data_IF_236354804216
#
_entry.id   IF_236354804216
#
_cell.length_a   1.000
_cell.length_b   1.000
_cell.length_c   1.000
_cell.angle_alpha   90.00
_cell.angle_beta   90.00
_cell.angle_gamma   90.00
#
_symmetry.space_group_name_H-M   'P 1'
#
loop_
_entity.id
_entity.type
_entity.pdbx_description
1 polymer ?
#
# COMPACT_ATOMS: atom_id res chain seq x y z
N UNK A 1 -6.34 -4.20 -27.56
CA UNK A 1 -6.60 -6.04 -27.55
C UNK A 1 -6.11 -5.90 -26.03
N UNK A 2 -7.21 -6.51 -25.30
CA UNK A 2 -6.85 -7.14 -24.18
C UNK A 2 -6.11 -8.72 -23.64
N UNK A 3 -5.71 -8.62 -23.09
CA UNK A 3 -4.45 -9.92 -22.96
C UNK A 3 -4.86 -10.60 -21.05
N UNK A 4 -5.07 -11.67 -20.80
CA UNK A 4 -5.23 -11.99 -19.49
C UNK A 4 -3.92 -12.34 -19.22
N UNK A 5 -3.38 -12.75 -18.12
CA UNK A 5 -1.91 -13.43 -17.48
C UNK A 5 -2.24 -13.67 -16.60
N UNK A 6 -1.75 -14.51 -15.81
CA UNK A 6 -1.22 -15.50 -14.77
C UNK A 6 -0.23 -14.97 -13.74
N UNK A 7 -0.02 -15.17 -12.57
CA UNK A 7 1.32 -15.05 -11.76
C UNK A 7 2.26 -15.33 -12.48
N UNK A 8 2.46 -16.30 -13.10
CA UNK A 8 3.93 -17.32 -13.77
C UNK A 8 4.23 -16.46 -14.86
N UNK A 9 3.45 -15.59 -15.54
CA UNK A 9 3.23 -14.49 -16.79
C UNK A 9 3.72 -13.11 -16.85
N UNK A 10 3.56 -12.76 -15.58
CA UNK A 10 2.79 -11.47 -15.69
C UNK A 10 4.08 -10.33 -15.52
N UNK A 11 5.46 -10.67 -16.33
CA UNK A 11 6.89 -9.94 -16.35
C UNK A 11 6.46 -8.64 -17.20
N UNK A 12 5.65 -8.46 -18.11
CA UNK A 12 5.37 -7.32 -18.71
C UNK A 12 4.05 -6.36 -18.31
N UNK A 13 3.20 -7.08 -17.47
CA UNK A 13 2.49 -6.50 -16.48
C UNK A 13 3.67 -5.64 -15.51
N UNK A 14 4.20 -6.33 -15.03
CA UNK A 14 4.80 -6.02 -13.91
C UNK A 14 6.06 -4.80 -14.39
N UNK A 15 6.33 -5.21 -15.50
CA UNK A 15 7.28 -4.17 -16.50
C UNK A 15 6.56 -2.76 -16.72
N UNK A 16 5.20 -2.73 -17.12
CA UNK A 16 4.59 -1.20 -17.20
C UNK A 16 4.23 -1.11 -15.90
N UNK A 17 3.57 -1.44 -14.78
CA UNK A 17 3.80 -0.86 -13.36
C UNK A 17 4.67 -0.72 -13.18
N UNK A 18 6.22 -0.75 -12.91
CA UNK A 18 7.43 -0.49 -12.58
C UNK A 18 7.79 0.80 -13.42
N UNK A 19 7.44 0.72 -14.60
CA UNK A 19 8.11 2.36 -15.42
C UNK A 19 6.51 2.95 -15.33
N UNK A 20 5.75 3.01 -14.89
CA UNK A 20 4.72 3.83 -14.62
C UNK A 20 4.34 5.01 -13.62
N UNK A 21 4.44 6.44 -13.59
CA UNK A 21 4.76 7.37 -12.31
C UNK A 21 3.64 6.82 -11.29
N UNK A 22 2.56 6.64 -11.88
CA UNK A 22 2.00 6.06 -10.77
C UNK A 22 1.66 4.54 -10.20
N UNK A 23 2.95 3.55 -10.86
CA UNK A 23 3.11 2.53 -10.52
C UNK A 23 2.99 2.22 -8.75
N UNK A 24 2.30 0.58 -8.77
CA UNK A 24 2.05 0.71 -7.36
C UNK A 24 2.17 -0.88 -6.90
N UNK A 25 3.21 -1.19 -5.66
CA UNK A 25 3.62 -2.25 -5.31
C UNK A 25 2.30 -3.29 -5.40
N UNK A 26 1.31 -3.10 -4.83
CA UNK A 26 0.03 -3.52 -5.01
C UNK A 26 -1.08 -4.08 -6.02
N UNK A 27 -0.04 -4.04 -7.95
CA UNK A 27 -0.65 -3.67 -9.07
C UNK A 27 0.35 -4.78 -9.68
N UNK A 28 1.36 -5.15 -8.92
CA UNK A 28 2.34 -6.15 -9.39
C UNK A 28 2.42 -7.62 -9.00
N UNK A 29 2.88 -8.69 -9.87
CA UNK A 29 2.49 -10.23 -9.69
C UNK A 29 3.67 -9.86 -7.78
N UNK A 30 4.11 -9.22 -7.28
CA UNK A 30 4.77 -9.71 -6.29
C UNK A 30 3.79 -9.39 -4.99
N UNK A 31 2.49 -8.56 -5.30
CA UNK A 31 1.65 -8.51 -4.60
C UNK A 31 0.80 -9.76 -4.29
N UNK A 32 0.55 -10.98 -5.61
CA UNK A 32 -0.39 -12.06 -5.84
C UNK A 32 0.68 -12.92 -5.26
N UNK A 33 1.79 -13.34 -4.82
CA UNK A 33 2.63 -13.56 -4.21
C UNK A 33 2.88 -13.80 -2.66
N UNK A 34 2.53 -12.22 -2.14
CA UNK A 34 2.12 -12.24 -1.17
C UNK A 34 0.74 -12.43 -0.27
N UNK A 35 -0.13 -12.57 -1.46
CA UNK A 35 -1.48 -12.39 -1.35
C UNK A 35 -1.82 -13.81 -1.60
N UNK A 36 -1.41 -15.23 -0.80
CA UNK A 36 -1.86 -16.71 -1.27
C UNK A 36 -3.06 -16.71 -0.75
N UNK A 37 -3.62 -16.20 -0.04
CA UNK A 37 -5.27 -16.82 -0.01
C UNK A 37 -6.19 -15.86 -1.17
N UNK A 38 -5.68 -15.36 -2.01
CA UNK A 38 -7.15 -14.70 -3.00
C UNK A 38 -5.76 -15.08 -4.32
N UNK A 39 -7.16 -15.45 -5.27
CA UNK A 39 -6.14 -16.04 -6.72
C UNK A 39 -5.92 -14.47 -7.32
N UNK A 40 -4.96 -14.54 -7.92
CA UNK A 40 -4.32 -13.22 -8.87
C UNK A 40 -4.77 -13.77 -10.04
N UNK A 41 -4.90 -12.53 -10.78
CA UNK A 41 -5.40 -12.33 -12.36
C UNK A 41 -4.52 -10.98 -12.56
N UNK A 42 -3.94 -11.20 -13.88
CA UNK A 42 -3.24 -9.49 -14.61
C UNK A 42 -4.32 -9.13 -16.00
N UNK A 43 -4.63 -8.31 -15.74
CA UNK A 43 -5.30 -8.18 -17.52
C UNK A 43 -3.94 -6.99 -17.70
N UNK A 44 -3.79 -7.20 -19.33
CA UNK A 44 -3.13 -5.99 -20.00
C UNK A 44 -3.80 -5.42 -21.14
N UNK A 45 -4.10 -4.16 -21.12
CA UNK A 45 -4.73 -3.33 -22.81
C UNK A 45 -3.34 -2.95 -23.21
N UNK A 46 -3.65 -3.44 -25.13
CA UNK A 46 -2.36 -2.79 -25.84
C UNK A 46 -3.54 -2.38 -27.20
N UNK A 47 -2.69 -1.26 -27.39
CA UNK A 47 -3.12 -0.15 -28.44
C UNK A 47 -2.87 -0.99 -29.96
N UNK A 48 -3.47 -0.27 -30.87
CA UNK A 48 -2.93 -1.11 -32.32
C UNK A 48 -1.87 -1.59 -32.41
N UNK A 49 -1.13 -0.44 -31.93
CA UNK A 49 0.48 -0.67 -32.33
C UNK A 49 1.14 -2.22 -30.92
N UNK A 50 0.39 -2.82 -30.48
CA UNK A 50 0.88 -3.69 -29.37
C UNK A 50 1.50 -2.71 -28.01
N UNK A 51 1.43 -1.97 -28.33
CA UNK A 51 1.89 -1.40 -27.01
C UNK A 51 1.10 -1.39 -25.81
N UNK A 52 1.76 -1.40 -24.58
CA UNK A 52 0.85 -1.93 -23.47
C UNK A 52 0.41 -0.17 -22.80
N UNK A 53 -1.24 -0.14 -22.95
CA UNK A 53 -1.60 1.34 -22.22
C UNK A 53 -1.92 1.22 -20.74
N UNK A 54 -2.12 0.38 -20.46
CA UNK A 54 -2.66 0.29 -19.35
C UNK A 54 -2.68 -1.36 -18.82
N UNK A 55 -2.69 -1.47 -17.42
CA UNK A 55 -2.43 -2.69 -16.39
C UNK A 55 -3.57 -2.55 -15.15
N UNK A 56 -4.28 -4.30 -15.13
CA UNK A 56 -4.62 -4.26 -13.68
C UNK A 56 -4.68 -5.44 -13.37
N UNK A 57 -3.97 -5.53 -11.97
CA UNK A 57 -3.91 -6.72 -10.91
C UNK A 57 -5.02 -6.78 -10.03
N UNK A 58 -5.79 -7.80 -10.17
CA UNK A 58 -6.96 -7.70 -9.33
C UNK A 58 -6.89 -9.81 -8.27
N UNK A 59 -7.10 -9.25 -7.30
CA UNK A 59 -7.38 -10.19 -6.60
C UNK A 59 -8.96 -10.89 -6.27
N UNK A 60 -8.89 -12.23 -6.78
CA UNK A 60 -9.91 -12.86 -6.07
C UNK A 60 -10.49 -13.81 -4.85
N UNK A 61 -11.15 -12.95 -4.43
CA UNK A 61 -11.56 -13.59 -2.87
C UNK A 61 -13.09 -14.21 -2.93
N UNK A 62 -12.88 -15.78 -2.99
CA UNK A 62 -14.02 -16.42 -2.75
C UNK A 62 -15.02 -15.62 -1.64
N UNK A 63 -16.46 -15.84 -1.96
CA UNK A 63 -17.17 -15.32 -1.50
C UNK A 63 -17.88 -16.23 -0.78
N UNK A 64 -19.09 -16.33 0.44
CA UNK A 64 -19.61 -16.96 1.05
C UNK A 64 -20.35 -18.13 0.36
N UNK A 65 -21.18 -17.85 -0.59
CA UNK A 65 -21.96 -18.49 -1.69
C UNK A 65 -20.87 -19.10 -2.66
N UNK A 66 -21.07 -20.64 -3.11
CA UNK A 66 -20.34 -21.37 -4.01
C UNK A 66 -20.89 -20.75 -5.03
N UNK A 67 -19.45 -20.64 -5.82
CA UNK A 67 -19.72 -19.75 -7.21
C UNK A 67 -19.93 -18.33 -7.14
N UNK A 68 -19.62 -17.57 -6.32
CA UNK A 68 -19.52 -16.53 -6.02
C UNK A 68 -17.79 -15.83 -5.55
N UNK A 69 -17.74 -14.58 -6.27
CA UNK A 69 -16.35 -14.07 -5.60
C UNK A 69 -16.72 -12.26 -5.60
N UNK A 70 -15.71 -11.72 -4.48
CA UNK A 70 -15.21 -10.21 -4.91
C UNK A 70 -14.21 -10.64 -5.58
N UNK A 71 -14.07 -9.32 -6.55
CA UNK A 71 -12.26 -9.20 -7.51
C UNK A 71 -12.32 -7.62 -7.01
N UNK A 72 -11.02 -7.72 -6.29
CA UNK A 72 -10.29 -6.09 -5.79
C UNK A 72 -8.82 -6.00 -6.29
N UNK A 73 -8.69 -4.70 -7.50
CA UNK A 73 -7.88 -4.24 -7.71
C UNK A 73 -7.07 -3.34 -6.79
N UNK A 74 -5.89 -3.72 -5.84
CA UNK A 74 -5.85 -2.83 -4.59
C UNK A 74 -4.91 -1.59 -5.63
N UNK A 75 -5.04 -0.39 -5.30
CA UNK A 75 -4.62 0.56 -5.53
C UNK A 75 -4.16 1.13 -7.46
N UNK A 76 -4.92 -0.12 -8.07
CA UNK A 76 -5.56 0.24 -9.58
C UNK A 76 -6.98 0.40 -10.20
N UNK A 77 -6.47 0.54 -11.62
CA UNK A 77 -5.66 0.18 -12.57
C UNK A 77 -4.34 1.23 -12.76
N UNK A 78 -3.67 0.81 -12.91
CA UNK A 78 -2.34 1.25 -13.65
C UNK A 78 -2.55 1.97 -15.59
N UNK A 79 -2.86 2.82 -15.91
CA UNK A 79 -3.37 3.74 -17.01
C UNK A 79 -2.81 4.49 -17.52
N UNK A 80 -2.48 5.16 -18.69
CA UNK A 80 -1.72 5.83 -19.31
C UNK A 80 -3.03 7.15 -19.79
N UNK A 81 -4.75 7.30 -20.05
CA UNK A 81 -5.94 7.78 -20.68
C UNK A 81 -6.89 7.01 -20.38
N UNK A 82 -7.83 8.13 -19.86
CA UNK A 82 -8.92 7.31 -19.59
C UNK A 82 -10.04 5.88 -20.36
N UNK A 83 -9.76 6.05 -21.97
CA UNK A 83 -10.07 4.88 -22.70
C UNK A 83 -9.52 3.84 -22.35
N UNK A 84 -7.71 4.08 -21.81
CA UNK A 84 -7.30 2.61 -21.08
C UNK A 84 -8.05 2.46 -19.80
N UNK A 85 -8.58 3.18 -18.89
CA UNK A 85 -9.06 3.09 -18.04
C UNK A 85 -10.65 2.16 -18.34
N UNK A 86 -11.38 2.79 -18.90
CA UNK A 86 -12.38 2.26 -19.68
C UNK A 86 -12.67 0.85 -19.95
N UNK A 87 -11.39 0.49 -21.01
CA UNK A 87 -11.30 -0.66 -21.44
C UNK A 87 -10.98 -1.90 -20.55
N UNK A 88 -9.74 -1.47 -19.94
CA UNK A 88 -9.55 -2.39 -18.46
C UNK A 88 -10.70 -2.88 -17.47
N UNK A 89 -11.91 -1.60 -17.09
CA UNK A 89 -12.63 -1.75 -16.48
C UNK A 89 -14.02 -2.63 -16.89
N UNK A 90 -14.03 -2.99 -18.20
CA UNK A 90 -14.85 -3.79 -19.08
C UNK A 90 -14.30 -4.92 -18.90
N UNK A 91 -13.38 -5.42 -19.55
CA UNK A 91 -12.22 -6.79 -19.28
C UNK A 91 -12.62 -7.32 -17.69
N UNK A 92 -12.35 -6.51 -16.79
CA UNK A 92 -12.83 -6.82 -15.35
C UNK A 92 -14.00 -7.06 -15.09
N UNK A 93 -15.39 -6.25 -16.09
CA UNK A 93 -16.39 -7.09 -15.89
C UNK A 93 -16.41 -8.22 -16.77
N UNK A 94 -16.44 -7.99 -17.77
CA UNK A 94 -15.81 -9.71 -18.39
C UNK A 94 -15.50 -10.69 -17.46
N UNK A 95 -14.27 -10.73 -16.92
CA UNK A 95 -13.69 -11.94 -16.05
C UNK A 95 -14.30 -11.60 -15.44
N UNK A 96 -15.43 -11.27 -14.26
CA UNK A 96 -16.24 -10.92 -12.68
C UNK A 96 -17.26 -11.94 -13.35
N UNK A 97 -17.92 -11.69 -14.63
CA UNK A 97 -18.91 -12.53 -15.17
C UNK A 97 -18.75 -14.36 -15.28
N UNK A 98 -17.05 -14.05 -15.95
CA UNK A 98 -16.96 -15.63 -15.96
C UNK A 98 -16.15 -16.34 -14.33
N UNK A 99 -16.20 -15.45 -13.37
CA UNK A 99 -15.64 -16.01 -11.94
C UNK A 99 -17.03 -15.91 -11.10
N UNK A 100 -18.49 -15.70 -12.00
CA UNK A 100 -19.51 -15.39 -10.58
C UNK A 100 -19.26 -14.11 -9.73
N UNK A 101 -18.30 -12.96 -9.82
CA UNK A 101 -17.55 -12.04 -9.31
C UNK A 101 -19.38 -11.36 -9.07
N UNK A 102 -19.40 -10.96 -7.34
CA UNK A 102 -21.08 -10.00 -7.50
C UNK A 102 -20.39 -8.37 -7.19
N UNK A 103 -19.18 -8.19 -7.00
CA UNK A 103 -18.40 -6.99 -6.99
C UNK A 103 -17.51 -6.75 -7.53
N UNK A 104 -16.99 -5.71 -8.18
CA UNK A 104 -15.75 -5.41 -8.74
C UNK A 104 -15.36 -4.13 -8.03
N UNK A 105 -14.15 -4.23 -6.73
CA UNK A 105 -13.63 -2.86 -5.98
C UNK A 105 -12.09 -2.69 -6.59
N UNK A 106 -12.13 -1.32 -6.58
CA UNK A 106 -10.87 -0.61 -7.01
C UNK A 106 -10.76 0.21 -5.68
N UNK A 107 -9.35 1.04 -5.88
CA UNK A 107 -8.97 2.15 -4.35
C UNK A 107 -7.72 2.45 -5.44
N UNK A 108 -7.82 3.19 -6.64
CA UNK A 108 -6.29 3.94 -7.19
C UNK A 108 -6.35 5.13 -6.76
N UNK A 109 -4.89 5.29 -6.89
CA UNK A 109 -4.06 6.20 -5.85
C UNK A 109 -4.38 7.95 -6.71
N UNK A 110 -5.18 8.31 -7.11
CA UNK A 110 -5.57 9.50 -8.09
C UNK A 110 -6.78 10.47 -6.63
N UNK A 111 -6.52 11.41 -6.94
CA UNK A 111 -6.63 12.77 -6.02
C UNK A 111 -8.05 12.88 -6.05
N UNK A 112 -8.76 13.07 -4.68
CA UNK A 112 -10.32 13.55 -4.61
C UNK A 112 -10.89 14.42 -5.63
N UNK A 113 -9.40 15.30 -5.69
CA UNK A 113 -10.04 16.84 -6.88
C UNK A 113 -10.13 16.31 -7.95
N UNK A 114 -9.77 15.42 -8.57
CA UNK A 114 -9.52 14.94 -10.10
C UNK A 114 -11.16 14.79 -10.22
N UNK A 115 -11.73 16.13 -10.41
CA UNK A 115 -13.10 16.09 -11.00
C UNK A 115 -13.40 15.17 -12.21
N UNK A 116 -12.57 14.80 -13.51
CA UNK A 116 -12.83 14.53 -14.46
C UNK A 116 -12.84 12.51 -14.05
N UNK A 117 -11.87 12.36 -13.48
CA UNK A 117 -12.11 11.02 -12.83
C UNK A 117 -12.90 10.39 -12.10
N UNK A 118 -13.56 11.71 -11.12
CA UNK A 118 -14.72 11.38 -10.34
C UNK A 118 -16.06 11.13 -11.63
N UNK A 119 -15.70 12.05 -12.88
CA UNK A 119 -17.70 12.07 -13.32
C UNK A 119 -17.35 10.64 -14.37
N UNK A 120 -15.83 10.17 -14.50
CA UNK A 120 -15.94 9.27 -15.13
C UNK A 120 -16.11 7.76 -14.69
N UNK A 121 -15.92 7.58 -12.83
CA UNK A 121 -16.23 6.55 -12.20
C UNK A 121 -17.76 6.45 -12.24
N UNK A 122 -18.46 7.39 -12.18
CA UNK A 122 -20.13 7.14 -12.24
C UNK A 122 -20.43 6.98 -13.51
N UNK A 123 -20.38 7.63 -14.86
CA UNK A 123 -20.49 7.11 -15.74
C UNK A 123 -20.56 5.52 -15.97
N UNK A 124 -19.31 5.07 -15.23
CA UNK A 124 -19.04 3.73 -15.55
C UNK A 124 -20.10 2.47 -14.40
N UNK A 125 -20.64 3.27 -13.87
CA UNK A 125 -21.62 2.92 -12.68
C UNK A 125 -20.81 2.53 -11.65
N UNK A 126 -19.46 2.90 -10.90
CA UNK A 126 -19.41 3.41 -9.64
C UNK A 126 -19.96 3.64 -8.72
N UNK A 127 -19.97 2.93 -7.23
CA UNK A 127 -20.48 4.07 -5.95
C UNK A 127 -19.17 4.13 -5.36
N UNK A 128 -18.61 5.39 -5.01
CA UNK A 128 -17.55 5.89 -4.24
C UNK A 128 -17.63 5.99 -2.99
N UNK A 129 -17.00 4.98 -2.08
CA UNK A 129 -16.92 4.90 -0.33
C UNK A 129 -15.72 6.25 -0.38
N UNK A 130 -15.57 7.02 0.44
CA UNK A 130 -14.53 8.16 1.03
C UNK A 130 -14.75 8.43 2.31
N UNK A 131 -14.99 7.05 3.00
CA UNK A 131 -14.40 7.16 4.36
C UNK A 131 -13.31 7.03 4.83
N UNK A 132 -13.15 8.04 5.90
CA UNK A 132 -11.92 8.65 6.57
C UNK A 132 -11.21 7.60 7.57
N UNK A 133 -11.42 6.79 7.83
CA UNK A 133 -11.35 6.08 8.75
C UNK A 133 -10.78 4.38 8.33
N UNK A 134 -10.34 3.30 8.85
CA UNK A 134 -9.72 2.27 8.54
C UNK A 134 -10.71 1.53 7.71
N UNK A 135 -12.10 1.45 7.86
CA UNK A 135 -13.21 0.47 7.84
C UNK A 135 -12.69 -0.09 5.82
N UNK A 136 -11.79 1.23 5.17
CA UNK A 136 -12.09 0.61 3.81
C UNK A 136 -10.78 -0.26 3.48
N UNK A 137 -10.70 -0.89 2.35
CA UNK A 137 -9.65 -1.96 2.52
C UNK A 137 -8.27 -1.05 2.19
N UNK A 138 -7.93 -0.09 1.34
CA UNK A 138 -6.76 0.30 1.98
C UNK A 138 -7.13 2.23 1.83
N UNK A 139 -6.38 2.24 2.85
CA UNK A 139 -6.34 3.96 3.76
C UNK A 139 -6.61 4.83 2.40
N UNK A 140 -8.00 5.70 2.61
CA UNK A 140 -7.50 7.02 1.54
C UNK A 140 -7.08 8.35 1.72
N UNK A 141 -6.58 8.29 3.03
CA UNK A 141 -5.90 9.40 3.30
C UNK A 141 -4.24 8.62 3.88
N UNK A 142 -3.44 9.09 3.09
CA UNK A 142 -1.93 8.80 3.49
C UNK A 142 -1.16 10.42 3.11
N UNK A 143 0.41 9.86 3.85
CA UNK A 143 1.02 10.96 3.96
C UNK A 143 2.31 10.76 2.88
N UNK A 144 2.41 11.22 1.76
CA UNK A 144 3.17 11.22 1.42
C UNK A 144 4.38 12.08 1.06
N UNK A 145 5.64 11.86 0.79
CA UNK A 145 7.19 12.79 1.15
C UNK A 145 7.60 12.99 -0.90
N UNK A 146 7.65 13.98 -0.98
CA UNK A 146 8.24 14.33 -2.09
C UNK A 146 9.51 14.44 -2.29
N UNK A 147 10.31 13.72 -2.49
CA UNK A 147 11.79 13.15 -2.52
C UNK A 147 12.81 13.96 -3.73
N UNK A 148 11.63 14.56 -4.94
CA UNK A 148 12.16 15.37 -6.13
C UNK A 148 13.15 16.40 -5.75
N UNK A 149 14.55 16.56 -6.65
CA UNK A 149 15.61 17.42 -5.90
C UNK A 149 16.12 17.21 -4.72
N UNK A 150 15.53 16.06 -4.17
CA UNK A 150 16.53 15.86 -2.89
C UNK A 150 17.71 14.86 -3.19
N UNK A 151 18.91 15.04 -2.49
CA UNK A 151 19.82 14.14 -1.89
C UNK A 151 19.97 13.51 -0.63
N UNK A 152 20.52 12.27 -0.58
CA UNK A 152 21.33 11.74 0.74
C UNK A 152 21.76 12.30 1.46
N UNK A 153 22.41 13.22 1.27
CA UNK A 153 22.85 14.46 2.18
C UNK A 153 22.45 15.80 2.23
N UNK A 154 21.07 15.82 1.56
CA UNK A 154 20.09 16.46 2.08
C UNK A 154 19.01 16.78 2.37
N UNK A 155 18.26 15.10 2.31
CA UNK A 155 17.28 14.60 3.17
C UNK A 155 16.97 15.09 4.29
N UNK A 156 17.79 15.14 5.13
CA UNK A 156 17.75 15.61 6.68
C UNK A 156 16.69 16.79 7.08
N UNK A 157 17.64 17.64 5.50
CA UNK A 157 17.19 19.24 6.00
C UNK A 157 15.33 19.33 5.63
N UNK A 158 15.63 18.41 5.19
CA UNK A 158 13.61 18.32 4.31
C UNK A 158 12.73 18.17 5.94
N UNK A 159 13.32 17.25 6.87
CA UNK A 159 12.36 16.98 7.99
C UNK A 159 12.12 18.33 8.83
N UNK A 160 11.02 18.42 9.31
CA UNK A 160 10.87 19.40 11.00
C UNK A 160 12.18 19.55 11.52
N UNK A 161 12.69 20.14 12.75
CA UNK A 161 13.57 20.39 13.27
C UNK A 161 13.54 19.72 14.58
N UNK A 162 12.29 19.81 15.07
CA UNK A 162 12.45 17.99 16.09
C UNK A 162 12.77 16.40 15.36
N UNK A 163 12.29 16.28 14.20
CA UNK A 163 12.24 15.14 13.53
C UNK A 163 13.93 14.94 13.63
N UNK A 164 15.05 16.11 12.95
CA UNK A 164 16.10 16.13 12.59
C UNK A 164 16.82 15.87 13.98
N UNK A 165 16.05 16.83 15.34
CA UNK A 165 16.75 16.54 16.55
C UNK A 165 16.65 15.06 17.29
N UNK A 166 15.80 14.49 16.74
CA UNK A 166 15.90 13.13 17.22
C UNK A 166 16.66 11.83 16.50
N UNK A 167 16.97 12.54 15.31
CA UNK A 167 17.86 11.67 14.74
C UNK A 167 19.35 11.80 14.59
N UNK A 168 19.49 12.50 15.22
CA UNK A 168 21.07 13.14 15.48
C UNK A 168 21.71 12.60 16.85
N UNK A 169 19.84 12.72 18.13
CA UNK A 169 20.38 11.99 19.11
C UNK A 169 20.49 10.59 18.36
N UNK A 170 19.70 9.67 18.18
CA UNK A 170 19.41 8.41 17.43
C UNK A 170 21.12 7.87 17.12
N UNK A 171 21.60 9.17 16.03
CA UNK A 171 22.88 8.58 15.21
C UNK A 171 23.91 8.50 16.34
N UNK A 172 23.82 9.30 17.35
CA UNK A 172 25.47 9.91 18.36
C UNK A 172 24.81 8.60 19.42
N UNK A 173 23.96 7.97 19.41
CA UNK A 173 23.31 6.96 20.99
C UNK A 173 24.09 5.62 20.25
N UNK A 174 24.02 4.52 20.72
CA UNK A 174 24.14 3.35 20.93
C UNK A 174 23.44 2.55 20.07
N UNK A 175 22.72 2.90 19.36
CA UNK A 175 21.66 2.22 17.87
C UNK A 175 22.67 2.17 16.92
N UNK A 176 22.71 0.59 15.96
CA UNK A 176 23.58 0.63 15.22
C UNK A 176 22.16 -0.04 13.98
N UNK A 177 22.32 0.27 12.41
CA UNK A 177 21.53 -0.06 11.66
C UNK A 177 22.06 -1.37 10.93
N UNK A 178 20.85 -2.33 10.38
CA UNK A 178 21.39 -3.23 9.80
C UNK A 178 20.16 -3.33 8.84
N UNK A 179 20.62 -4.23 7.18
CA UNK A 179 19.45 -4.95 6.88
C UNK A 179 19.23 -6.10 7.44
N UNK A 180 17.62 -6.49 7.54
CA UNK A 180 17.62 -7.71 8.22
C UNK A 180 17.31 -8.84 6.75
N UNK A 181 17.42 -10.55 7.75
CA UNK A 181 17.17 -11.50 7.19
C UNK A 181 15.76 -12.27 7.20
N UNK A 182 15.20 -12.83 6.43
CA UNK A 182 13.88 -13.97 6.87
C UNK A 182 14.37 -14.40 8.85
N UNK A 183 15.52 -14.66 8.91
CA UNK A 183 16.03 -15.03 10.80
C UNK A 183 15.66 -14.29 11.67
N UNK A 184 15.27 -12.60 10.93
CA UNK A 184 15.01 -11.39 12.08
C UNK A 184 13.58 -11.38 12.16
N UNK A 185 12.62 -12.29 11.14
CA UNK A 185 11.59 -12.20 11.33
C UNK A 185 10.54 -12.27 12.44
N UNK A 186 11.20 -13.33 12.90
CA UNK A 186 10.36 -14.05 14.43
C UNK A 186 10.82 -12.86 15.58
N UNK A 187 11.26 -12.17 15.77
CA UNK A 187 12.13 -11.01 16.43
C UNK A 187 11.10 -9.64 16.35
N UNK A 188 11.20 -9.24 14.88
CA UNK A 188 10.48 -8.27 14.21
C UNK A 188 8.33 -8.39 14.31
N UNK A 189 8.37 -9.68 14.11
CA UNK A 189 6.87 -9.89 14.42
C UNK A 189 6.68 -10.21 16.12
N UNK A 190 7.33 -10.23 16.59
CA UNK A 190 7.54 -10.05 18.75
C UNK A 190 6.60 -8.77 18.61
N UNK A 191 8.02 -7.97 18.02
CA UNK A 191 7.92 -6.62 18.19
C UNK A 191 6.35 -5.85 17.15
N UNK A 192 6.03 -6.50 16.64
CA UNK A 192 4.94 -6.15 15.67
C UNK A 192 3.67 -6.12 16.69
N UNK A 193 3.65 -7.39 17.13
CA UNK A 193 2.45 -7.50 17.95
C UNK A 193 2.38 -6.80 19.51
N UNK A 194 3.67 -6.62 19.95
CA UNK A 194 3.43 -5.15 20.67
C UNK A 194 3.03 -3.88 20.34
N UNK A 195 3.14 -3.48 19.18
CA UNK A 195 3.23 -2.24 18.76
C UNK A 195 1.91 -2.70 18.30
N UNK A 196 1.36 -3.58 17.83
CA UNK A 196 -0.01 -3.51 17.40
C UNK A 196 -1.27 -3.69 18.89
N UNK A 197 -0.98 -4.38 19.52
CA UNK A 197 -1.25 -4.27 21.65
C UNK A 197 -1.45 -2.79 21.55
N UNK A 198 -0.18 -2.31 21.97
CA UNK A 198 -0.63 -0.52 21.89
C UNK A 198 -1.07 0.16 21.46
N UNK A 199 -1.15 0.17 20.10
CA UNK A 199 -1.64 0.93 19.15
C UNK A 199 -3.31 0.37 18.65
N UNK A 200 -3.65 -0.80 19.04
CA UNK A 200 -5.06 -0.74 18.93
C UNK A 200 -5.24 -1.26 17.77
N UNK A 201 -4.32 -1.82 16.55
CA UNK A 201 -5.11 -3.08 15.96
C UNK A 201 -4.34 -4.21 15.79
N UNK A 202 -5.21 -5.05 14.58
CA UNK A 202 -4.12 -6.89 14.53
C UNK A 202 -3.14 -6.62 14.19
N UNK A 203 -1.56 -7.44 14.29
CA UNK A 203 -0.56 -7.78 13.85
C UNK A 203 -0.98 -8.43 12.55
N UNK A 204 0.06 -8.24 11.73
CA UNK A 204 -0.44 -9.48 10.16
C UNK A 204 0.16 -10.69 11.02
N UNK A 205 0.00 -11.91 10.69
CA UNK A 205 0.43 -12.99 11.16
C UNK A 205 2.10 -13.21 11.02
N UNK A 206 2.77 -14.02 11.24
CA UNK A 206 4.88 -14.03 10.75
C UNK A 206 4.46 -14.93 9.32
N UNK A 207 3.87 -15.38 8.86
CA UNK A 207 3.97 -16.25 7.68
C UNK A 207 3.30 -14.90 6.26
N UNK A 208 2.71 -14.12 6.82
CA UNK A 208 2.72 -13.13 5.87
C UNK A 208 3.83 -12.19 5.83
N UNK A 209 4.76 -12.12 6.69
CA UNK A 209 5.49 -11.19 6.77
C UNK A 209 6.97 -11.93 5.83
N UNK A 210 7.23 -13.13 6.07
CA UNK A 210 8.09 -14.35 5.77
C UNK A 210 7.26 -14.71 3.70
N UNK A 211 6.02 -14.10 3.58
CA UNK A 211 5.78 -14.28 2.38
C UNK A 211 6.03 -12.89 1.82
N UNK A 212 6.05 -11.56 2.59
CA UNK A 212 5.86 -10.26 2.09
C UNK A 212 7.31 -10.04 1.18
N UNK A 213 8.89 -10.82 2.89
CA UNK A 213 10.06 -10.49 2.70
C UNK A 213 10.23 -11.29 1.22
N UNK A 214 10.32 -12.45 0.99
CA UNK A 214 10.48 -13.31 -0.49
C UNK A 214 9.77 -12.83 -1.26
N UNK A 215 8.82 -12.16 -1.31
CA UNK A 215 8.18 -11.76 -2.75
C UNK A 215 8.57 -10.46 -3.17
N UNK A 216 9.10 -9.41 -2.30
CA UNK A 216 9.75 -8.28 -2.49
C UNK A 216 11.14 -8.54 -3.28
N UNK A 217 12.04 -9.44 -2.68
CA UNK A 217 13.35 -9.46 -3.18
C UNK A 217 14.12 -8.86 -3.22
N UNK A 218 14.81 -8.02 -4.12
CA UNK A 218 15.75 -7.29 -4.40
C UNK A 218 14.64 -5.34 -4.33
N UNK A 219 13.47 -5.87 -4.50
CA UNK A 219 12.45 -4.39 -4.50
C UNK A 219 12.14 -4.38 -3.33
N UNK A 220 12.78 -4.42 -1.84
CA UNK A 220 12.44 -4.07 -0.73
C UNK A 220 13.15 -4.99 0.33
N UNK A 221 13.07 -4.76 2.04
CA UNK A 221 13.67 -5.68 2.84
C UNK A 221 13.07 -5.11 4.23
N UNK A 222 13.75 -5.63 5.09
CA UNK A 222 13.55 -5.82 6.57
C UNK A 222 15.07 -5.09 6.82
N UNK A 223 14.20 -3.90 7.66
CA UNK A 223 15.48 -3.07 8.36
C UNK A 223 15.56 -3.13 9.72
N UNK A 224 16.69 -3.02 10.65
CA UNK A 224 16.53 -3.29 11.99
C UNK A 224 17.44 -2.11 12.20
N UNK A 225 16.88 -1.36 13.77
CA UNK A 225 17.61 -0.76 14.42
C UNK A 225 17.94 -1.59 15.77
N UNK A 226 19.22 -1.87 16.50
CA UNK A 226 19.27 -2.56 17.26
C UNK A 226 20.36 -1.87 18.38
N UNK A 227 19.97 -2.23 19.65
CA UNK A 227 20.81 -1.53 21.06
C UNK A 227 21.26 -2.93 21.65
N UNK A 228 22.97 -2.96 21.46
CA UNK A 228 23.74 -3.53 22.54
C UNK A 228 23.41 -5.12 21.76
N UNK A 229 23.36 -5.26 20.41
CA UNK A 229 22.91 -6.60 19.45
C UNK A 229 21.60 -7.01 20.05
N UNK A 230 20.10 -6.42 20.03
CA UNK A 230 19.26 -6.74 20.47
C UNK A 230 18.18 -6.06 19.65
N UNK A 231 17.51 -6.04 18.66
CA UNK A 231 16.34 -5.62 18.22
C UNK A 231 15.52 -4.11 18.76
N UNK A 232 15.80 -2.97 18.34
CA UNK A 232 15.22 -2.06 19.20
C UNK A 232 13.86 -1.49 18.39
N UNK A 233 13.85 -1.56 17.18
CA UNK A 233 12.94 -1.08 15.88
C UNK A 233 13.15 -1.86 14.83
N UNK A 234 12.15 -2.17 14.18
CA UNK A 234 12.52 -2.72 12.90
C UNK A 234 11.50 -1.87 11.93
N UNK A 235 11.40 -2.06 10.50
CA UNK A 235 10.42 -1.93 9.41
C UNK A 235 10.77 -2.72 8.02
N UNK A 236 9.89 -2.78 7.41
CA UNK A 236 9.85 -3.49 6.19
C UNK A 236 9.42 -2.33 4.97
N UNK A 237 10.61 -1.86 4.28
CA UNK A 237 10.07 -1.14 2.85
C UNK A 237 10.09 -1.87 1.90
N UNK A 238 9.46 -1.11 1.14
CA UNK A 238 9.56 -1.95 -0.54
C UNK A 238 9.75 -0.73 -1.52
N UNK A 239 10.20 -0.50 -2.62
CA UNK A 239 10.89 -0.05 -3.77
C UNK A 239 10.50 -0.31 -5.47
N UNK A 240 9.91 0.60 -5.90
CA UNK A 240 9.92 0.53 -7.38
C UNK A 240 10.51 2.31 -7.55
N UNK A 241 11.03 2.01 -9.25
CA UNK A 241 11.57 3.22 -9.61
C UNK A 241 10.90 4.62 -9.31
N UNK A 242 9.47 4.42 -9.12
CA UNK A 242 9.11 6.12 -8.92
C UNK A 242 8.92 6.23 -7.18
N UNK A 243 8.94 5.26 -6.82
CA UNK A 243 8.23 5.33 -5.45
C UNK A 243 8.20 4.43 -4.21
N UNK A 244 9.06 4.69 -3.30
CA UNK A 244 9.15 3.76 -1.81
C UNK A 244 8.27 3.82 -1.47
N UNK A 245 7.81 2.49 -0.09
CA UNK A 245 6.94 2.36 0.39
C UNK A 245 7.43 2.11 1.84
N UNK A 246 6.80 3.00 3.36
CA UNK A 246 7.31 2.46 4.51
C UNK A 246 6.15 1.50 4.70
N UNK A 247 5.58 0.00 4.85
CA UNK A 247 4.96 -0.79 4.42
C UNK A 247 4.62 -1.40 6.04
N UNK A 248 5.71 -1.48 6.94
CA UNK A 248 5.18 -1.08 8.34
C UNK A 248 6.19 -1.03 9.18
N UNK A 249 5.99 -0.73 10.38
CA UNK A 249 7.25 -0.30 11.34
C UNK A 249 6.64 -1.00 12.70
N UNK A 250 7.73 -1.11 13.47
CA UNK A 250 7.55 -1.13 15.15
C UNK A 250 8.58 -1.03 16.16
N UNK A 251 8.49 -0.77 17.22
CA UNK A 251 9.76 0.04 18.18
C UNK A 251 9.23 -0.87 19.39
N UNK A 252 10.10 -1.70 20.21
CA UNK A 252 9.93 -1.71 21.53
C UNK A 252 10.32 -0.24 22.70
N UNK A 253 10.17 -0.42 23.87
CA UNK A 253 10.38 0.86 24.73
C UNK A 253 11.72 1.31 24.35
N UNK A 254 12.52 0.55 23.93
CA UNK A 254 13.83 0.88 24.02
C UNK A 254 14.60 2.08 22.48
N UNK A 255 13.35 1.62 21.55
CA UNK A 255 13.63 1.95 20.39
C UNK A 255 12.87 3.19 20.87
N UNK A 256 12.01 3.53 21.13
CA UNK A 256 11.31 4.97 20.78
C UNK A 256 12.03 5.83 22.35
N UNK A 257 12.53 5.11 23.04
CA UNK A 257 13.21 5.71 24.01
C UNK A 257 14.72 6.63 23.18
N UNK A 258 14.94 6.14 22.02
CA UNK A 258 16.27 6.29 21.88
C UNK A 258 15.99 6.84 19.81
N UNK A 259 14.46 7.25 20.01
CA UNK A 259 14.50 7.65 18.72
C UNK A 259 14.97 6.74 17.26
N UNK A 260 14.71 5.40 17.38
CA UNK A 260 14.99 4.59 16.48
C UNK A 260 13.83 4.69 14.91
N UNK A 261 13.03 5.00 15.37
CA UNK A 261 12.00 5.17 14.01
C UNK A 261 12.64 6.34 13.10
N UNK A 262 13.16 7.36 13.58
CA UNK A 262 13.67 8.45 12.70
C UNK A 262 15.23 8.03 12.29
N UNK A 263 15.53 7.67 12.91
CA UNK A 263 17.08 6.37 11.91
C UNK A 263 16.53 5.68 11.60
N UNK A 264 15.30 4.66 11.79
CA UNK A 264 14.89 3.45 10.14
C UNK A 264 14.88 4.56 9.08
N UNK A 265 13.42 5.52 9.38
CA UNK A 265 12.84 6.71 7.87
C UNK A 265 14.06 7.45 7.55
N UNK A 266 15.15 7.59 8.46
CA UNK A 266 16.38 8.19 7.17
C UNK A 266 17.07 7.41 6.41
N UNK A 267 17.44 5.67 7.03
CA UNK A 267 17.95 4.84 6.21
C UNK A 267 17.16 4.31 4.94
N UNK A 268 15.75 4.41 5.18
CA UNK A 268 15.01 3.93 4.03
C UNK A 268 14.90 5.15 3.19
N UNK A 269 14.86 6.01 3.23
CA UNK A 269 14.35 7.40 2.44
C UNK A 269 15.92 7.52 1.88
N UNK A 270 17.00 7.18 2.25
CA UNK A 270 18.40 7.21 1.46
C UNK A 270 18.55 6.71 0.40
N UNK A 271 17.89 5.41 0.92
CA UNK A 271 17.90 3.74 -0.06
C UNK A 271 16.93 4.86 -1.27
N UNK A 272 15.79 4.91 -1.44
CA UNK A 272 14.69 5.36 -2.26
C UNK A 272 15.23 6.14 -2.98
N UNK A 273 15.89 7.50 -2.09
CA UNK A 273 16.66 8.26 -2.95
C UNK A 273 17.53 8.11 -3.69
N UNK A 274 19.00 6.67 -3.30
CA UNK A 274 19.94 6.02 -4.20
C UNK A 274 19.29 4.78 -5.28
N UNK A 275 18.00 4.69 -5.17
CA UNK A 275 17.19 3.99 -5.86
C UNK A 275 16.56 4.76 -7.05
N UNK A 276 16.57 6.08 -6.84
CA UNK A 276 16.09 7.12 -8.24
C UNK A 276 14.19 7.36 -7.78
N UNK A 277 13.22 7.12 -6.69
CA UNK A 277 12.74 7.35 -6.21
C UNK A 277 12.02 8.61 -5.72
N UNK A 278 11.44 8.93 -6.90
CA UNK A 278 10.72 10.37 -6.64
C UNK A 278 9.67 10.67 -5.01
N UNK A 279 9.30 9.38 -4.64
CA UNK A 279 7.91 9.45 -3.77
C UNK A 279 8.66 9.02 -2.51
N UNK A 280 8.08 9.30 -1.33
CA UNK A 280 8.46 8.58 -0.12
C UNK A 280 6.62 8.28 0.60
N UNK A 281 6.53 6.93 0.09
CA UNK A 281 4.78 6.54 0.97
C UNK A 281 5.21 6.03 1.94
N UNK A 282 4.59 7.14 3.33
CA UNK A 282 4.57 6.63 4.93
C UNK A 282 3.01 5.72 5.03
N UNK A 283 2.21 5.70 3.97
CA UNK A 283 1.11 4.51 4.18
C UNK A 283 0.26 5.97 4.47
N UNK A 284 -1.19 4.90 5.22
CA UNK A 284 -2.35 5.62 5.49
C UNK A 284 -2.47 6.11 7.26
N UNK A 285 -3.19 7.10 7.38
CA UNK A 285 -3.59 7.66 8.62
C UNK A 285 -5.31 7.67 8.68
N UNK A 286 -5.61 7.97 9.99
CA UNK A 286 -7.36 8.69 9.90
C UNK A 286 -7.82 9.32 10.72
N UNK A 287 -8.77 10.11 9.95
CA UNK A 287 -9.76 11.41 10.04
C UNK A 287 -8.19 12.56 9.98
N UNK A 288 -8.80 13.58 10.36
CA UNK A 288 -7.49 14.97 9.70
C UNK A 288 -6.48 14.96 11.19
N UNK A 289 -5.62 15.61 10.59
CA UNK A 289 -4.61 16.27 11.88
C UNK A 289 -4.36 17.33 12.90
N UNK A 290 -5.94 16.61 13.49
CA UNK A 290 -6.08 17.93 14.58
C UNK A 290 -5.72 17.19 15.97
N UNK A 291 -5.69 18.19 16.54
CA UNK A 291 -5.64 17.59 18.11
C UNK A 291 -6.50 16.75 18.78
N UNK A 292 -7.79 16.71 18.55
CA UNK A 292 -8.87 15.84 19.05
C UNK A 292 -8.94 14.58 18.33
N UNK A 293 -8.40 14.27 17.45
CA UNK A 293 -7.87 13.05 16.94
C UNK A 293 -6.73 12.34 17.90
N UNK A 294 -7.19 11.21 18.05
CA UNK A 294 -6.73 10.03 18.47
C UNK A 294 -5.97 9.58 18.38
N UNK A 295 -5.06 9.90 16.52
CA UNK A 295 -4.15 9.41 16.30
C UNK A 295 -3.16 10.46 16.24
N UNK A 296 -3.60 11.77 16.47
CA UNK A 296 -2.83 12.87 16.21
C UNK A 296 -1.60 12.98 16.38
N UNK A 297 -0.65 11.93 16.62
CA UNK A 297 0.81 11.50 17.62
C UNK A 297 0.89 10.70 15.89
N UNK A 298 0.35 10.11 15.45
CA UNK A 298 0.83 9.46 14.17
C UNK A 298 0.93 10.41 13.16
N UNK A 299 -0.31 11.40 13.03
CA UNK A 299 -0.44 12.34 12.18
C UNK A 299 1.28 13.12 12.26
N UNK A 300 1.22 14.01 13.61
CA UNK A 300 2.69 14.88 13.39
C UNK A 300 3.92 13.97 13.55
N UNK A 301 3.73 12.59 13.28
CA UNK A 301 4.95 12.06 13.45
C UNK A 301 5.53 11.97 11.57
N UNK A 302 4.30 11.91 11.09
CA UNK A 302 4.86 11.54 9.59
C UNK A 302 4.70 13.18 8.93
N UNK A 303 4.00 13.92 9.36
CA UNK A 303 4.16 15.48 9.31
C UNK A 303 5.70 15.78 9.47
N UNK A 304 6.34 15.11 11.07
CA UNK A 304 7.36 15.73 11.03
C UNK A 304 8.86 15.57 10.39
N UNK A 305 8.48 14.30 9.41
CA UNK A 305 9.11 13.63 8.43
C UNK A 305 9.12 14.44 6.85
N UNK A 306 8.59 16.02 7.35
CA UNK A 306 8.37 16.80 6.05
C UNK A 306 7.71 15.79 4.57
N UNK A 307 6.59 14.82 4.95
CA UNK A 307 5.20 14.37 4.06
C UNK A 307 4.06 15.73 4.02
N UNK A 308 3.61 15.23 3.00
CA UNK A 308 2.20 15.82 3.09
C UNK A 308 1.02 15.12 2.93
N UNK A 309 -0.23 15.42 3.62
CA UNK A 309 -1.22 14.56 3.77
C UNK A 309 -1.85 14.49 2.17
N UNK A 310 -1.82 13.20 1.45
CA UNK A 310 -2.79 13.16 0.28
C UNK A 310 -4.50 12.11 0.40
N UNK A 311 -5.43 12.75 -0.36
CA UNK A 311 -6.36 12.45 -0.41
C UNK A 311 -6.88 12.04 -1.37
N UNK A 312 -6.72 10.46 -1.27
CA UNK A 312 -6.67 9.71 -2.37
C UNK A 312 -8.97 9.49 -2.55
N UNK A 313 -9.14 9.48 -3.80
CA UNK A 313 -10.57 9.33 -4.49
C UNK A 313 -11.41 8.11 -3.85
N UNK A 314 -11.00 7.29 -2.99
CA UNK A 314 -11.31 6.43 -2.20
C UNK A 314 -11.28 5.00 -2.52
N UNK A 315 -12.16 4.08 -1.92
CA UNK A 315 -12.95 2.74 -2.43
C UNK A 315 -13.85 3.08 -3.58
N UNK A 316 -13.91 2.41 -4.93
CA UNK A 316 -14.76 2.41 -5.90
C UNK A 316 -15.37 1.06 -6.24
N UNK A 317 -16.75 0.85 -5.74
CA UNK A 317 -17.45 -0.25 -5.69
C UNK A 317 -18.27 -0.10 -7.21
N UNK A 318 -18.08 -1.32 -7.82
CA UNK A 318 -19.06 -1.27 -9.03
C UNK A 318 -19.51 -2.53 -8.79
N UNK A 319 -21.16 -2.92 -8.87
CA UNK A 319 -21.58 -4.09 -8.51
C UNK A 319 -22.11 -4.76 -9.62
N UNK A 320 -21.97 -5.99 -9.58
CA UNK A 320 -21.72 -6.88 -10.94
C UNK A 320 -22.89 -8.16 -11.04
N UNK A 321 -23.15 -7.57 -9.55
CA UNK A 321 -24.54 -9.01 -9.29
C UNK A 321 -25.20 -8.64 -8.48
N UNK A 322 -26.56 -7.70 -8.51
CA UNK A 322 -27.29 -7.07 -7.82
C UNK A 322 -28.13 -7.89 -6.56
N UNK A 323 -28.79 -8.92 -6.94
CA UNK A 323 -29.17 -9.82 -6.26
C UNK A 323 -28.56 -10.34 -4.95
N UNK A 324 -26.79 -10.73 -5.85
CA UNK A 324 -25.66 -11.25 -4.54
C UNK A 324 -25.38 -10.14 -3.58
N UNK A 325 -25.10 -8.87 -4.24
CA UNK A 325 -24.84 -7.80 -3.51
C UNK A 325 -26.27 -7.54 -2.09
N UNK A 326 -27.18 -7.50 -2.86
CA UNK A 326 -28.45 -7.86 -1.49
C UNK A 326 -27.87 -8.57 -0.22
N UNK A 327 -27.69 -9.46 -0.39
CA UNK A 327 -27.80 -10.59 0.16
C UNK A 327 -26.78 -10.75 1.43
N UNK A 328 -25.43 -10.42 0.10
CA UNK A 328 -24.15 -9.74 0.95
C UNK A 328 -23.92 -8.90 2.39
N UNK A 329 -25.22 -7.60 1.76
CA UNK A 329 -25.28 -6.52 2.45
C UNK A 329 -25.95 -6.74 3.57
N UNK A 330 -27.00 -7.71 3.28
CA UNK A 330 -27.85 -8.03 4.96
C UNK A 330 -27.38 -8.71 5.45
N UNK A 331 -26.61 -10.19 4.95
CA UNK A 331 -25.85 -10.49 5.97
C UNK A 331 -25.03 -9.91 7.17
N UNK A 332 -24.04 -8.81 6.18
CA UNK A 332 -23.24 -7.87 7.02
C UNK A 332 -23.57 -7.33 8.35
N UNK A 333 -25.34 -6.66 8.12
CA UNK A 333 -25.56 -6.11 8.84
C UNK A 333 -26.15 -6.70 9.91
N UNK A 334 -26.55 -7.76 9.60
CA UNK A 334 -27.16 -9.20 10.71
C UNK A 334 -25.80 -9.05 11.98
N UNK A 335 -24.16 -9.20 11.56
CA UNK A 335 -23.27 -9.49 11.73
C UNK A 335 -22.44 -8.46 12.59
N UNK A 336 -23.51 -7.29 12.47
CA UNK A 336 -23.05 -5.88 13.26
C UNK A 336 -23.69 -5.67 14.44
N UNK A 337 -24.84 -6.91 14.64
CA UNK A 337 -25.29 -6.73 15.25
C UNK A 337 -25.57 -7.39 16.68
N UNK A 338 -24.68 -8.58 16.11
CA UNK A 338 -24.05 -9.42 17.36
C UNK A 338 -22.93 -9.30 17.57
#
# INVERSE_FOLDING_TARGET
MIEYVTLDRAGELDSFVEAHPRGHLMQSSVWGRVKTDWLWHGILYRDNRGRVRGTLALLEHPGRLPGSCLLYGPRGPIFEDEQSFRVLVNAAKELGRERGAWLLRLDPEIDESDGDFSRLLRELGFSVNAAEDFSLFQPRLCYVKDLTGLSPETLELSWHRTARTHLRQAQRGPLTLRVGSAADLPAFHRMMELTAHRSGFRARPLPYFEALLAGLGDRGGLYLAECEGQPAAGAVAAFLPHTGWFLYGCSGPEGRRLHANELLQWAMQREALRRGCARWDLRGVEGEPEETNPHFGLHRSKLSLGAELRRWVGQCDLILRPGLARFYRAWDALRRKT
#
